data_IF_897485908323
#
_entry.id   IF_897485908323
#
_cell.length_a   1.000
_cell.length_b   1.000
_cell.length_c   1.000
_cell.angle_alpha   90.00
_cell.angle_beta   90.00
_cell.angle_gamma   90.00
#
_symmetry.space_group_name_H-M   'P 1'
#
loop_
_entity.id
_entity.type
_entity.pdbx_description
1 polymer ?
#
# COMPACT_ATOMS: atom_id res chain seq x y z
N UNK A 1 6.55 -23.76 -4.08
CA UNK A 1 5.48 -24.13 -3.12
C UNK A 1 6.44 -24.64 -1.92
N UNK A 2 7.04 -25.69 -1.73
CA UNK A 2 7.44 -26.48 -0.40
C UNK A 2 8.21 -24.79 0.11
N UNK A 3 9.70 -25.04 -0.50
CA UNK A 3 10.65 -24.01 0.20
C UNK A 3 9.39 -22.83 0.90
N UNK A 4 8.63 -22.58 0.18
CA UNK A 4 7.44 -20.99 0.44
C UNK A 4 6.93 -21.15 1.76
N UNK A 5 6.05 -22.55 1.79
CA UNK A 5 5.32 -23.01 2.89
C UNK A 5 6.72 -23.27 4.27
N UNK A 6 7.81 -23.59 4.10
CA UNK A 6 8.77 -23.69 5.27
C UNK A 6 9.52 -22.87 5.60
N UNK A 7 10.00 -21.93 4.39
CA UNK A 7 10.79 -20.60 5.20
C UNK A 7 10.30 -19.53 4.85
N UNK A 8 9.14 -18.87 4.02
CA UNK A 8 8.68 -17.58 4.37
C UNK A 8 7.45 -17.51 5.44
N UNK A 9 7.78 -16.56 6.64
CA UNK A 9 6.57 -16.26 7.78
C UNK A 9 7.71 -14.84 8.20
N UNK A 10 6.31 -14.01 8.41
CA UNK A 10 6.69 -12.78 9.42
C UNK A 10 7.85 -13.26 9.99
N UNK A 11 7.80 -13.75 11.26
CA UNK A 11 8.06 -14.26 12.27
C UNK A 11 9.91 -14.60 11.89
N UNK A 12 9.62 -15.15 10.48
CA UNK A 12 11.11 -15.57 10.11
C UNK A 12 11.67 -14.45 9.61
N UNK A 13 11.49 -13.14 9.74
CA UNK A 13 11.74 -12.18 8.56
C UNK A 13 13.22 -11.77 9.30
N UNK A 14 14.09 -10.76 8.70
CA UNK A 14 15.41 -10.41 9.79
C UNK A 14 15.34 -9.46 10.46
N UNK A 15 15.61 -9.40 11.40
CA UNK A 15 14.87 -8.22 12.69
C UNK A 15 15.33 -6.66 12.38
N UNK A 16 15.13 -6.39 10.69
CA UNK A 16 15.29 -5.20 10.25
C UNK A 16 13.90 -4.24 9.55
N UNK A 17 14.26 -3.28 9.20
CA UNK A 17 12.77 -2.63 8.26
C UNK A 17 13.08 -3.17 6.94
N UNK A 18 11.42 -3.12 6.38
CA UNK A 18 12.16 -3.25 4.69
C UNK A 18 11.29 -2.46 4.55
N UNK A 19 10.97 -1.90 3.15
CA UNK A 19 9.92 -1.09 2.73
C UNK A 19 8.63 -1.68 2.50
N UNK A 20 7.57 -1.55 2.89
CA UNK A 20 6.41 -1.60 2.98
C UNK A 20 5.90 -1.47 1.29
N UNK A 21 5.96 -0.69 0.58
CA UNK A 21 5.90 -0.37 -0.70
C UNK A 21 5.82 -2.13 -1.36
N UNK A 22 7.44 -2.27 -1.63
CA UNK A 22 8.22 -2.86 -1.91
C UNK A 22 7.65 -4.71 -1.55
N UNK A 23 7.09 -4.88 -0.14
CA UNK A 23 6.99 -5.58 0.15
C UNK A 23 5.90 -6.49 0.06
N UNK A 24 4.86 -5.01 -0.82
CA UNK A 24 3.38 -5.43 -0.73
C UNK A 24 3.51 -6.19 -2.13
N UNK A 25 4.07 -5.08 -3.09
CA UNK A 25 3.79 -5.21 -4.45
C UNK A 25 4.60 -6.71 -5.01
N UNK A 26 5.36 -6.89 -4.18
CA UNK A 26 6.01 -8.26 -4.43
C UNK A 26 5.88 -9.41 -3.89
N UNK A 27 6.19 -9.45 -3.17
CA UNK A 27 6.05 -10.48 -2.05
C UNK A 27 4.15 -10.59 -1.66
N UNK A 28 3.97 -9.99 -1.44
CA UNK A 28 2.42 -10.51 -1.42
C UNK A 28 1.51 -10.39 -1.98
N UNK A 29 1.72 -9.36 -3.46
CA UNK A 29 1.04 -9.64 -4.77
C UNK A 29 1.43 -11.08 -5.52
N UNK A 30 3.09 -11.07 -5.56
CA UNK A 30 3.22 -13.02 -5.78
C UNK A 30 2.75 -13.67 -5.02
N UNK A 31 2.61 -13.55 -3.82
CA UNK A 31 2.02 -15.11 -3.36
C UNK A 31 0.94 -15.19 -3.73
N UNK A 32 -0.21 -14.11 -3.58
CA UNK A 32 -1.63 -13.94 -3.76
C UNK A 32 -1.66 -14.49 -5.58
N UNK A 33 -0.56 -14.03 -6.18
CA UNK A 33 -0.94 -14.63 -7.80
C UNK A 33 -0.56 -15.88 -7.92
N UNK A 34 0.58 -16.54 -7.20
CA UNK A 34 1.08 -17.65 -7.44
C UNK A 34 -0.35 -18.33 -6.38
N UNK A 35 -1.00 -18.18 -5.58
CA UNK A 35 -2.29 -19.23 -5.39
C UNK A 35 -3.42 -18.91 -5.91
N UNK A 36 -3.80 -17.83 -6.65
CA UNK A 36 -4.88 -17.71 -7.58
C UNK A 36 -4.65 -18.82 -8.90
N UNK A 37 -2.90 -18.50 -9.54
CA UNK A 37 -2.69 -19.34 -10.34
C UNK A 37 -3.09 -21.27 -10.62
N UNK A 38 -2.48 -21.60 -9.00
CA UNK A 38 -2.25 -22.81 -8.79
C UNK A 38 -3.05 -23.26 -7.45
N UNK A 39 -3.97 -22.46 -7.38
CA UNK A 39 -4.63 -23.11 -5.96
C UNK A 39 -3.64 -23.70 -4.85
N UNK A 40 -2.73 -23.55 -4.65
CA UNK A 40 -2.01 -24.03 -3.71
C UNK A 40 -2.14 -23.00 -2.28
N UNK A 41 -3.07 -24.01 -1.76
CA UNK A 41 -3.37 -23.02 -0.22
C UNK A 41 -2.46 -22.63 0.60
N UNK A 42 -1.17 -23.76 0.50
CA UNK A 42 0.27 -22.88 1.61
C UNK A 42 0.48 -21.38 1.26
N UNK A 43 0.33 -20.98 -0.11
CA UNK A 43 0.59 -19.92 -0.74
C UNK A 43 -0.15 -18.79 0.04
N UNK A 44 -1.24 -18.69 -0.03
CA UNK A 44 -2.57 -18.01 0.83
C UNK A 44 -2.60 -18.13 2.18
N UNK A 45 -1.81 -19.07 3.16
CA UNK A 45 -1.61 -18.74 4.45
C UNK A 45 -0.19 -18.67 4.38
N UNK A 46 0.77 -18.27 3.58
CA UNK A 46 1.66 -17.54 3.68
C UNK A 46 1.27 -15.91 3.34
N UNK A 47 0.11 -15.22 2.58
CA UNK A 47 0.02 -14.15 1.75
C UNK A 47 -0.96 -13.76 3.12
N UNK A 48 -1.75 -14.12 4.03
CA UNK A 48 -2.46 -13.90 5.23
C UNK A 48 -1.16 -13.28 6.27
N UNK A 49 -0.19 -14.27 6.44
CA UNK A 49 0.66 -13.76 7.77
C UNK A 49 1.87 -12.87 7.46
N UNK A 50 1.50 -12.46 5.49
CA UNK A 50 2.55 -12.09 5.54
C UNK A 50 1.73 -10.01 5.58
N UNK A 51 0.40 -10.55 5.42
CA UNK A 51 -0.46 -9.10 4.83
C UNK A 51 -0.75 -8.96 6.67
N UNK A 52 -0.96 -9.42 7.66
CA UNK A 52 -1.27 -8.97 9.01
C UNK A 52 -0.04 -8.51 9.37
N UNK A 53 1.16 -8.77 9.09
CA UNK A 53 2.16 -8.19 9.08
C UNK A 53 2.87 -6.71 8.78
N UNK A 54 1.98 -6.41 7.43
CA UNK A 54 1.82 -5.65 6.81
C UNK A 54 0.73 -4.35 7.37
N UNK A 55 0.03 -5.06 7.74
CA UNK A 55 -1.06 -4.42 8.16
C UNK A 55 -0.74 -3.50 9.48
N UNK A 56 0.55 -3.92 10.36
CA UNK A 56 0.69 -3.15 11.30
C UNK A 56 1.31 -1.05 10.71
N UNK A 57 1.58 -1.15 9.48
CA UNK A 57 2.29 -0.11 9.17
C UNK A 57 1.29 0.97 8.74
N UNK A 58 0.36 0.46 8.93
CA UNK A 58 -0.99 1.52 8.98
C UNK A 58 -1.43 2.25 10.22
N UNK A 59 0.14 2.14 11.44
CA UNK A 59 -0.26 2.95 12.90
C UNK A 59 0.10 4.22 12.64
N UNK A 60 0.13 5.19 11.61
CA UNK A 60 0.13 6.53 11.72
C UNK A 60 -1.13 7.59 12.17
N UNK A 61 -0.53 8.25 12.25
CA UNK A 61 -1.61 9.05 13.28
C UNK A 61 -2.86 9.52 11.89
N UNK A 62 -2.37 9.55 10.57
CA UNK A 62 -3.41 9.48 9.49
C UNK A 62 -4.11 8.26 9.28
N UNK A 63 -3.84 7.42 9.61
CA UNK A 63 -4.46 5.70 9.00
C UNK A 63 -3.46 5.44 8.04
N UNK A 64 -2.48 5.91 7.21
CA UNK A 64 -2.05 6.01 6.28
C UNK A 64 -0.65 5.39 6.43
N UNK A 65 -0.01 4.28 5.76
CA UNK A 65 1.22 3.42 6.05
C UNK A 65 2.29 3.72 5.94
N UNK A 66 3.34 3.49 6.86
CA UNK A 66 4.18 4.08 7.19
C UNK A 66 5.24 3.24 6.03
N UNK A 67 6.27 3.99 5.22
CA UNK A 67 6.87 3.61 4.49
C UNK A 67 8.09 2.60 4.60
N UNK A 68 8.35 2.15 5.89
CA UNK A 68 9.33 1.01 6.39
C UNK A 68 8.27 0.74 7.74
N UNK A 69 8.35 -1.09 8.02
CA UNK A 69 7.55 -1.85 8.24
C UNK A 69 8.64 -2.87 8.86
N UNK A 70 8.75 -3.47 9.91
CA UNK A 70 10.13 -4.62 10.76
C UNK A 70 8.91 -5.23 10.84
N UNK A 71 8.70 -6.57 9.88
CA UNK A 71 7.50 -7.55 10.02
C UNK A 71 7.24 -8.15 11.11
N UNK A 72 8.71 -8.55 11.80
CA UNK A 72 8.39 -9.42 13.17
C UNK A 72 7.71 -8.63 14.47
N UNK A 73 8.72 -7.03 14.53
CA UNK A 73 8.06 -6.63 15.49
C UNK A 73 6.67 -5.48 15.08
N UNK A 74 6.39 -5.44 14.32
CA UNK A 74 5.22 -4.41 13.93
C UNK A 74 6.01 -2.91 14.14
N UNK A 75 6.97 -2.78 14.08
CA UNK A 75 7.84 -0.96 14.28
C UNK A 75 7.71 -0.97 13.10
N UNK A 76 6.94 0.45 12.59
CA UNK A 76 6.48 1.55 11.78
C UNK A 76 8.41 2.47 12.20
N UNK A 77 8.27 2.68 10.29
CA UNK A 77 8.75 4.21 10.02
C UNK A 77 9.00 4.93 8.31
N UNK A 78 9.62 5.99 8.91
CA UNK A 78 9.70 7.10 8.13
C UNK A 78 10.89 7.24 7.13
N UNK A 79 10.90 6.72 6.02
CA UNK A 79 12.45 6.68 4.99
C UNK A 79 13.32 8.41 5.67
N UNK A 80 14.10 8.65 6.15
CA UNK A 80 14.73 9.79 6.52
C UNK A 80 15.34 10.75 5.54
N UNK A 81 15.31 9.92 3.94
CA UNK A 81 15.51 11.08 2.81
C UNK A 81 14.45 12.07 2.91
N UNK A 82 13.36 11.48 3.00
CA UNK A 82 11.75 11.88 2.54
C UNK A 82 11.33 12.95 3.46
N UNK A 83 12.15 13.81 4.70
CA UNK A 83 12.25 14.43 5.03
C UNK A 83 10.58 14.60 6.45
N UNK A 84 10.22 12.94 6.57
CA UNK A 84 9.13 12.87 7.53
C UNK A 84 8.19 13.06 6.57
N UNK A 85 8.08 13.04 5.54
CA UNK A 85 7.17 12.40 5.06
C UNK A 85 6.70 11.43 4.34
N UNK A 86 5.67 10.58 3.73
CA UNK A 86 5.08 10.06 3.20
C UNK A 86 4.86 9.60 1.80
N UNK A 87 5.19 8.72 0.59
CA UNK A 87 5.40 9.51 -0.63
C UNK A 87 3.85 8.84 -1.39
N UNK A 88 3.34 9.73 -2.21
CA UNK A 88 2.11 9.03 -2.80
C UNK A 88 2.05 7.88 -3.38
N UNK A 89 3.09 7.24 -4.15
CA UNK A 89 2.92 6.15 -4.76
C UNK A 89 3.04 4.87 -3.78
N UNK A 90 3.75 5.23 -2.87
CA UNK A 90 3.54 4.28 -1.29
C UNK A 90 2.81 3.70 -0.87
N UNK A 91 1.95 4.95 -0.64
CA UNK A 91 0.20 4.89 -0.01
C UNK A 91 -0.37 4.46 -1.12
N UNK A 92 -0.29 4.78 -2.54
CA UNK A 92 -1.52 4.69 -3.05
C UNK A 92 -1.45 3.60 -4.13
N UNK A 93 -0.30 2.71 -4.06
CA UNK A 93 0.13 1.50 -4.45
C UNK A 93 -0.03 0.01 -3.92
N UNK A 94 -0.99 -0.02 -3.03
CA UNK A 94 -1.56 -1.27 -2.20
C UNK A 94 -2.86 -1.75 -2.18
N UNK A 95 -3.72 -1.14 -2.95
CA UNK A 95 -4.94 -1.53 -2.74
C UNK A 95 -5.25 -2.74 -3.44
N UNK A 96 -4.99 -3.15 -4.93
CA UNK A 96 -5.02 -4.54 -5.79
C UNK A 96 -4.77 -5.51 -4.71
N UNK A 97 -3.24 -5.55 -3.80
CA UNK A 97 -3.14 -6.72 -3.16
C UNK A 97 -3.97 -6.93 -2.09
N UNK A 98 -4.19 -5.82 -0.93
CA UNK A 98 -5.18 -5.80 0.12
C UNK A 98 -7.10 -6.02 -0.38
N UNK A 99 -7.47 -5.46 -1.46
CA UNK A 99 -8.68 -5.90 -1.78
C UNK A 99 -8.78 -7.49 -2.28
N UNK A 100 -7.93 -7.84 -2.84
CA UNK A 100 -7.45 -9.36 -3.23
C UNK A 100 -6.93 -10.44 -2.07
N UNK A 101 -6.15 -10.21 -1.05
CA UNK A 101 -6.13 -10.49 0.57
C UNK A 101 -7.67 -10.52 1.07
N UNK A 102 -8.52 -9.27 0.93
CA UNK A 102 -9.30 -9.31 1.74
C UNK A 102 -10.61 -10.38 1.05
N UNK A 103 -10.55 -10.44 0.00
CA UNK A 103 -11.72 -11.31 -1.00
C UNK A 103 -10.83 -12.55 -0.43
N UNK A 104 -10.03 -12.83 -0.51
CA UNK A 104 -9.66 -14.14 -0.61
C UNK A 104 -9.69 -14.92 0.90
N UNK A 105 -9.36 -14.35 1.90
CA UNK A 105 -9.07 -14.45 3.47
C UNK A 105 -10.65 -14.10 3.95
N UNK A 106 -11.95 -13.57 3.19
CA UNK A 106 -12.93 -13.22 4.18
C UNK A 106 -12.57 -12.01 5.08
N UNK A 107 -11.78 -11.45 5.37
CA UNK A 107 -11.11 -10.14 6.33
C UNK A 107 -11.67 -9.02 5.53
N UNK A 108 -12.55 -8.16 6.46
CA UNK A 108 -12.44 -6.68 5.32
C UNK A 108 -11.73 -5.98 6.53
N UNK A 109 -10.94 -6.00 7.11
CA UNK A 109 -10.01 -5.20 7.65
C UNK A 109 -8.75 -4.58 6.58
N UNK A 110 -8.20 -5.77 5.81
CA UNK A 110 -7.37 -5.70 5.20
C UNK A 110 -7.87 -4.47 3.55
N UNK A 111 -9.52 -5.19 2.86
CA UNK A 111 -9.75 -4.04 2.49
C UNK A 111 -10.14 -2.42 2.79
N UNK A 112 -10.48 -2.41 3.97
CA UNK A 112 -10.95 -0.76 5.03
C UNK A 112 -9.33 -0.28 5.03
N UNK A 113 -8.43 -1.04 5.11
CA UNK A 113 -6.96 0.10 5.90
C UNK A 113 -6.41 0.46 4.32
N UNK A 114 -6.52 -0.60 3.55
CA UNK A 114 -5.97 0.43 1.89
C UNK A 114 -7.11 1.28 0.94
N UNK A 115 -8.54 0.72 1.60
CA UNK A 115 -9.52 1.69 0.54
C UNK A 115 -9.48 3.23 1.50
N UNK A 116 -9.45 3.13 2.77
CA UNK A 116 -9.38 4.31 3.76
C UNK A 116 -7.85 5.38 2.96
N UNK A 117 -6.86 4.87 2.77
CA UNK A 117 -6.18 5.46 2.05
C UNK A 117 -5.94 6.47 0.36
N UNK A 118 -6.73 5.68 -0.10
CA UNK A 118 -7.62 6.71 -1.34
C UNK A 118 -9.12 7.76 -1.01
N UNK A 119 -9.45 6.97 -0.02
CA UNK A 119 -10.42 8.03 0.85
C UNK A 119 -9.89 9.27 1.28
N UNK A 120 -9.07 8.93 2.28
CA UNK A 120 -8.50 10.04 3.07
C UNK A 120 -7.61 11.08 1.50
N UNK A 121 -7.05 10.69 0.94
CA UNK A 121 -6.78 11.60 -0.18
C UNK A 121 -7.00 12.24 -0.99
N UNK A 122 -8.27 11.60 -1.40
CA UNK A 122 -9.00 12.21 -2.21
C UNK A 122 -10.23 13.53 -1.33
N UNK A 123 -10.21 13.34 -0.32
CA UNK A 123 -10.74 14.46 1.17
C UNK A 123 -10.12 15.15 0.83
N UNK A 124 -8.10 15.39 1.54
CA UNK A 124 -7.73 16.08 1.35
C UNK A 124 -7.17 16.76 0.28
N UNK A 125 -7.24 16.65 -0.63
CA UNK A 125 -7.20 17.14 -2.00
C UNK A 125 -8.48 17.69 -2.90
N UNK A 126 -8.66 19.04 -2.73
CA UNK A 126 -10.40 19.39 -3.05
C UNK A 126 -9.92 19.88 -4.67
N UNK A 127 -10.90 19.44 -5.20
CA UNK A 127 -11.10 19.43 -6.62
C UNK A 127 -10.77 21.17 -7.66
N UNK A 128 -10.34 21.61 -6.30
CA UNK A 128 -10.48 23.44 -6.74
C UNK A 128 -8.79 24.10 -6.57
N UNK A 129 -7.90 24.14 -7.13
CA UNK A 129 -6.83 24.46 -6.40
C UNK A 129 -5.62 24.80 -7.43
N UNK A 130 -4.16 25.00 -7.50
CA UNK A 130 -3.30 24.90 -7.95
C UNK A 130 -3.16 24.01 -8.76
N UNK A 131 -3.26 22.70 -8.59
CA UNK A 131 -3.13 21.83 -9.28
C UNK A 131 -4.34 20.75 -10.33
N UNK A 132 -5.78 21.62 -10.09
CA UNK A 132 -6.47 21.47 -10.74
C UNK A 132 -6.76 21.48 -12.50
N UNK A 133 -6.34 20.34 -13.33
CA UNK A 133 -6.14 20.54 -15.06
C UNK A 133 -7.55 21.76 -15.35
N UNK A 134 -7.21 22.34 -16.57
CA UNK A 134 -7.95 22.69 -17.26
C UNK A 134 -9.72 22.09 -17.68
N UNK A 135 -9.11 20.34 -17.51
CA UNK A 135 -10.48 20.01 -17.51
C UNK A 135 -11.17 19.34 -16.52
N UNK A 136 -10.91 19.78 -15.56
CA UNK A 136 -11.36 19.09 -14.05
C UNK A 136 -10.54 18.15 -13.53
N UNK A 137 -9.87 17.44 -13.99
CA UNK A 137 -8.76 16.63 -13.50
C UNK A 137 -7.83 16.99 -12.60
N UNK A 138 -7.05 16.38 -11.71
CA UNK A 138 -6.36 17.11 -10.66
C UNK A 138 -4.72 16.07 -10.79
N UNK A 139 -3.46 16.49 -10.21
CA UNK A 139 -2.59 15.88 -10.43
C UNK A 139 -1.74 15.94 -8.87
N UNK A 140 -1.72 14.96 -7.96
CA UNK A 140 -1.30 14.99 -6.66
C UNK A 140 0.34 14.89 -6.41
N UNK A 141 0.36 15.62 -5.23
CA UNK A 141 1.41 16.06 -5.01
C UNK A 141 2.57 14.89 -4.42
N UNK A 142 3.64 14.82 -4.81
CA UNK A 142 4.65 13.18 -4.60
C UNK A 142 4.79 13.26 -2.83
N UNK A 143 4.47 13.96 -2.03
CA UNK A 143 4.36 13.60 -0.51
C UNK A 143 3.13 14.18 0.62
N UNK A 144 3.23 13.27 1.13
CA UNK A 144 1.69 12.98 2.52
C UNK A 144 2.19 12.78 3.51
N UNK A 145 1.33 13.92 4.03
CA UNK A 145 1.58 14.22 5.89
C UNK A 145 1.45 12.57 6.28
N UNK A 146 2.17 11.95 7.29
CA UNK A 146 2.20 11.08 7.88
C UNK A 146 0.39 11.28 9.47
N UNK A 147 1.00 12.73 9.93
CA UNK A 147 0.08 13.20 10.52
C UNK A 147 -2.01 13.54 10.53
N UNK A 148 -1.93 13.54 9.47
CA UNK A 148 -3.22 13.77 8.72
C UNK A 148 -3.45 13.77 7.17
N UNK A 149 -2.42 12.98 6.87
CA UNK A 149 -2.97 12.54 5.17
C UNK A 149 -3.00 14.25 3.91
N UNK A 150 -2.65 15.11 5.04
CA UNK A 150 -2.60 16.33 3.75
C UNK A 150 -1.34 16.13 2.87
N UNK A 151 -1.50 17.00 1.52
CA UNK A 151 -0.63 17.03 0.55
C UNK A 151 0.81 18.23 0.94
N UNK A 152 1.88 17.78 1.05
CA UNK A 152 2.84 18.52 0.94
C UNK A 152 3.77 18.94 -0.13
N UNK A 153 3.86 20.28 -0.10
CA UNK A 153 4.77 20.91 -1.60
C UNK A 153 4.02 20.59 -2.68
N UNK A 154 4.19 21.20 -3.91
CA UNK A 154 3.43 21.37 -5.29
C UNK A 154 4.24 20.50 -6.35
N UNK A 155 5.15 19.73 -5.96
CA UNK A 155 6.06 18.56 -6.88
C UNK A 155 5.38 17.58 -7.24
N UNK A 156 5.03 17.17 -8.97
CA UNK A 156 3.93 15.86 -9.10
C UNK A 156 5.33 15.32 -10.44
N UNK A 157 4.94 13.81 -10.12
CA UNK A 157 5.82 13.21 -11.29
C UNK A 157 5.02 11.79 -11.65
N UNK A 158 4.94 12.19 -12.79
CA UNK A 158 4.36 10.65 -13.26
C UNK A 158 5.24 9.58 -13.98
N UNK A 159 6.89 9.85 -13.23
CA UNK A 159 7.83 8.92 -12.84
C UNK A 159 7.71 8.69 -11.46
N UNK A 160 8.68 7.97 -11.17
CA UNK A 160 9.45 7.37 -9.23
C UNK A 160 8.37 8.86 -8.45
N UNK A 161 8.03 7.93 -7.57
CA UNK A 161 7.43 8.31 -6.26
C UNK A 161 5.64 8.86 -6.67
N UNK A 162 5.21 8.71 -7.78
CA UNK A 162 3.94 9.17 -8.23
C UNK A 162 3.55 8.25 -9.41
N UNK A 163 4.01 8.00 -10.13
CA UNK A 163 3.32 7.08 -11.43
C UNK A 163 2.41 5.61 -10.56
N UNK A 164 2.77 5.00 -10.10
CA UNK A 164 1.66 3.73 -9.95
C UNK A 164 0.77 3.98 -8.85
N UNK A 165 0.81 5.57 -8.06
CA UNK A 165 -0.71 5.97 -7.99
C UNK A 165 -1.95 6.31 -9.00
N UNK A 166 -1.56 6.87 -10.25
CA UNK A 166 -1.94 6.96 -11.43
C UNK A 166 -2.10 5.59 -11.77
N UNK A 167 -1.49 4.53 -11.92
CA UNK A 167 -2.06 2.88 -12.07
C UNK A 167 -3.10 2.45 -11.26
N UNK A 168 -3.23 2.65 -9.91
CA UNK A 168 -4.04 2.14 -8.93
C UNK A 168 -4.80 2.55 -9.25
N UNK A 169 -5.09 4.16 -9.14
CA UNK A 169 -6.34 4.35 -9.32
C UNK A 169 -7.79 3.51 -10.31
N UNK A 170 -6.50 3.32 -11.47
CA UNK A 170 -7.48 2.71 -12.71
C UNK A 170 -7.58 1.48 -12.40
N UNK A 171 -6.47 0.80 -11.92
CA UNK A 171 -6.45 -0.76 -11.78
C UNK A 171 -7.87 -1.19 -10.65
N UNK A 172 -7.85 -0.20 -9.72
CA UNK A 172 -8.69 -0.55 -8.41
C UNK A 172 -10.44 -0.33 -9.04
N UNK A 173 -10.21 0.85 -9.54
CA UNK A 173 -11.41 0.89 -10.06
C UNK A 173 -12.01 -0.57 -11.44
N UNK A 174 -11.35 -0.82 -11.68
CA UNK A 174 -11.40 -2.14 -12.74
C UNK A 174 -11.86 -3.17 -12.01
N UNK A 175 -10.73 -3.33 -11.09
CA UNK A 175 -11.07 -4.99 -10.22
C UNK A 175 -12.08 -4.93 -9.07
N UNK A 176 -12.97 -3.66 -9.23
CA UNK A 176 -14.05 -3.91 -7.64
C UNK A 176 -15.18 -3.54 -9.34
N UNK A 177 -15.20 -3.88 -10.37
CA UNK A 177 -16.46 -4.17 -11.11
C UNK A 177 -16.83 -2.64 -11.58
N UNK A 178 -16.13 -1.43 -11.96
CA UNK A 178 -16.67 -0.22 -11.77
C UNK A 178 -15.86 0.00 -13.36
#
# INVERSE_FOLDING_TARGET
VSWISEHVAASRALPRPISFFEATIRCLGGLISGYELSGAQPLLDKAIDIGDALLRAFATPSGLPYSQINLRTGAGGIASWTKGNLLLAEVGTVQLEFFKLAQLSGRADFYEKAAAAFTLLDEKHPRTGVLATKNGGRLWPLYVSPADGSLVGTSVSWGAMGDSFYEYTLKAYLLVGR
#
